data_IF_845281548285
#
_entry.id   IF_845281548285
#
_cell.length_a   1.000
_cell.length_b   1.000
_cell.length_c   1.000
_cell.angle_alpha   90.00
_cell.angle_beta   90.00
_cell.angle_gamma   90.00
#
_symmetry.space_group_name_H-M   'P 1'
#
loop_
_entity.id
_entity.type
_entity.pdbx_description
1 polymer ?
#
# COMPACT_ATOMS: atom_id res chain seq x y z
N UNK A 1 -14.29 15.28 7.51
CA UNK A 1 -15.10 14.78 6.49
C UNK A 1 -15.28 13.00 7.18
N UNK A 2 -16.52 12.27 7.45
CA UNK A 2 -16.49 11.12 7.65
C UNK A 2 -15.56 10.02 6.60
N UNK A 3 -14.99 9.50 7.63
CA UNK A 3 -14.14 7.90 6.77
C UNK A 3 -15.29 7.43 6.22
N UNK A 4 -15.40 7.47 4.43
CA UNK A 4 -16.32 6.28 3.96
C UNK A 4 -15.76 4.83 3.87
N UNK A 5 -14.85 4.56 4.13
CA UNK A 5 -14.47 3.32 4.52
C UNK A 5 -14.58 2.46 5.65
N UNK A 6 -15.60 3.67 6.83
CA UNK A 6 -15.44 2.90 8.08
C UNK A 6 -17.70 2.53 8.07
N UNK A 7 -17.43 1.87 8.58
CA UNK A 7 -18.68 0.90 8.77
C UNK A 7 -19.76 2.69 9.55
N UNK A 8 -20.42 2.88 9.30
CA UNK A 8 -21.59 3.99 10.15
C UNK A 8 -21.81 3.64 11.43
N UNK A 9 -21.97 2.25 11.97
CA UNK A 9 -21.71 1.49 13.65
C UNK A 9 -20.70 1.44 13.91
N UNK A 10 -19.58 1.32 13.66
CA UNK A 10 -18.78 0.88 14.06
C UNK A 10 -16.62 1.43 13.46
N UNK A 11 -16.01 1.94 14.56
CA UNK A 11 -14.72 2.30 14.00
C UNK A 11 -13.98 1.35 13.38
N UNK A 12 -14.62 0.32 12.32
CA UNK A 12 -13.97 -0.67 11.37
C UNK A 12 -14.16 -0.49 9.94
N UNK A 13 -13.50 -0.86 9.82
CA UNK A 13 -13.01 -0.91 7.88
C UNK A 13 -14.54 -1.59 7.46
N UNK A 14 -15.22 -1.38 6.39
CA UNK A 14 -16.00 -1.94 5.74
C UNK A 14 -15.26 -2.90 4.70
N UNK A 15 -16.06 -4.28 4.78
CA UNK A 15 -15.25 -5.90 4.39
C UNK A 15 -16.33 -6.36 3.92
N UNK A 16 -16.05 -7.21 2.80
CA UNK A 16 -17.13 -8.24 1.92
C UNK A 16 -17.70 -9.28 3.66
N UNK A 17 -16.75 -9.36 4.49
CA UNK A 17 -16.97 -10.78 5.19
C UNK A 17 -18.25 -9.88 6.29
N UNK A 18 -18.28 -9.11 6.48
CA UNK A 18 -19.28 -7.96 7.22
C UNK A 18 -18.42 -8.14 8.78
N UNK A 19 -17.42 -8.41 9.14
CA UNK A 19 -16.54 -7.96 10.53
C UNK A 19 -16.73 -6.75 10.70
N UNK A 20 -17.32 -6.49 12.15
CA UNK A 20 -16.86 -5.44 12.43
C UNK A 20 -16.21 -5.14 13.88
N UNK A 21 -15.54 -6.43 14.55
CA UNK A 21 -14.26 -6.16 15.19
C UNK A 21 -13.13 -6.15 14.38
N UNK A 22 -12.40 -4.95 15.39
CA UNK A 22 -11.20 -4.82 14.52
C UNK A 22 -10.27 -5.62 14.64
N UNK A 23 -9.61 -6.39 15.83
CA UNK A 23 -8.79 -7.22 16.18
C UNK A 23 -8.99 -8.85 15.28
N UNK A 24 -10.39 -9.06 14.58
CA UNK A 24 -10.47 -10.00 14.14
C UNK A 24 -10.66 -9.63 12.66
N UNK A 25 -10.92 -8.61 12.37
CA UNK A 25 -10.29 -8.36 11.10
C UNK A 25 -8.92 -8.44 10.77
N UNK A 26 -7.92 -7.65 11.37
CA UNK A 26 -6.81 -7.95 11.50
C UNK A 26 -5.86 -8.82 11.17
N UNK A 27 -6.84 -10.08 11.98
CA UNK A 27 -5.89 -11.16 12.05
C UNK A 27 -6.54 -12.03 10.66
N UNK A 28 -7.54 -11.83 10.55
CA UNK A 28 -8.17 -12.39 8.81
C UNK A 28 -7.28 -11.52 7.91
N UNK A 29 -6.98 -10.37 8.04
CA UNK A 29 -6.27 -9.50 6.91
C UNK A 29 -4.78 -10.17 7.17
N UNK A 30 -4.14 -10.26 8.15
CA UNK A 30 -2.70 -11.10 8.04
C UNK A 30 -2.88 -12.48 7.70
N UNK A 31 -3.46 -13.12 7.92
CA UNK A 31 -3.38 -14.90 7.58
C UNK A 31 -3.71 -14.63 5.74
N UNK A 32 -4.89 -13.91 5.39
CA UNK A 32 -5.34 -14.11 4.28
C UNK A 32 -4.05 -13.26 3.22
N UNK A 33 -3.60 -12.36 3.45
CA UNK A 33 -2.60 -11.75 3.07
C UNK A 33 -1.24 -12.39 2.73
N UNK A 34 -0.86 -13.02 4.01
CA UNK A 34 -0.02 -13.56 4.03
C UNK A 34 0.24 -14.88 2.75
N UNK A 35 -1.16 -15.39 2.75
CA UNK A 35 -1.25 -16.30 1.96
C UNK A 35 -1.35 -16.49 0.34
N UNK A 36 -1.71 -15.20 0.37
CA UNK A 36 -1.96 -14.25 -1.00
C UNK A 36 0.02 -14.13 -1.76
N UNK A 37 -0.08 -13.13 -0.55
CA UNK A 37 1.90 -12.89 -1.20
C UNK A 37 2.62 -14.11 -0.99
N UNK A 38 2.22 -15.44 -0.64
CA UNK A 38 3.06 -16.58 -0.84
C UNK A 38 2.83 -16.90 -2.30
N UNK A 39 1.86 -17.08 -2.65
CA UNK A 39 1.21 -17.57 -3.91
C UNK A 39 1.77 -16.42 -5.18
N UNK A 40 1.79 -15.12 -4.86
CA UNK A 40 2.35 -13.53 -5.45
C UNK A 40 3.46 -14.55 -5.45
N UNK A 41 4.54 -14.44 -4.73
CA UNK A 41 5.78 -15.24 -4.86
C UNK A 41 6.35 -16.00 -6.02
N UNK A 42 5.56 -17.26 -5.41
CA UNK A 42 5.63 -18.60 -6.78
C UNK A 42 5.36 -17.97 -8.21
N UNK A 43 4.51 -17.01 -8.20
CA UNK A 43 3.80 -16.81 -9.45
C UNK A 43 4.77 -15.60 -10.23
N UNK A 44 5.57 -14.97 -9.48
CA UNK A 44 6.37 -14.05 -9.87
C UNK A 44 5.84 -12.47 -10.27
N UNK A 45 6.08 -11.67 -10.31
CA UNK A 45 5.69 -10.01 -10.61
C UNK A 45 6.35 -9.23 -11.45
N UNK A 46 6.37 -8.90 -12.21
CA UNK A 46 7.57 -8.14 -12.92
C UNK A 46 6.75 -6.48 -13.43
N UNK A 47 5.65 -5.87 -13.36
CA UNK A 47 5.04 -5.16 -13.33
C UNK A 47 5.11 -3.98 -12.29
N UNK A 48 6.22 -2.92 -12.42
CA UNK A 48 6.84 -1.83 -11.80
C UNK A 48 6.54 -0.70 -12.22
N UNK A 49 4.42 -0.55 -11.86
CA UNK A 49 4.13 0.67 -12.33
C UNK A 49 3.04 1.13 -11.26
N UNK A 50 2.93 2.03 -11.24
CA UNK A 50 1.27 2.10 -10.21
C UNK A 50 0.23 1.51 -11.03
N UNK A 51 -0.17 0.56 -12.13
CA UNK A 51 -0.91 -0.26 -12.52
C UNK A 51 -0.62 -1.60 -11.92
N UNK A 52 0.90 -1.90 -11.39
CA UNK A 52 1.36 -2.94 -11.19
C UNK A 52 0.69 -2.90 -9.71
N UNK A 53 1.30 -1.95 -9.08
CA UNK A 53 0.86 -2.10 -7.56
C UNK A 53 -0.17 -2.14 -7.09
N UNK A 54 -1.29 -1.52 -7.91
CA UNK A 54 -3.16 -1.79 -7.91
C UNK A 54 -2.91 -3.53 -8.01
N UNK A 55 -2.75 -3.98 -9.10
CA UNK A 55 -2.83 -5.52 -8.78
C UNK A 55 -2.34 -6.28 -8.26
N UNK A 56 -1.18 -5.67 -7.59
CA UNK A 56 -0.71 -6.61 -6.14
C UNK A 56 -1.41 -6.08 -5.06
N UNK A 57 -2.08 -5.09 -4.69
CA UNK A 57 -3.03 -4.72 -4.04
C UNK A 57 -4.44 -5.70 -4.21
N UNK A 58 -4.73 -5.44 -5.20
CA UNK A 58 -6.16 -6.35 -5.18
C UNK A 58 -5.92 -7.97 -5.15
N UNK A 59 -4.90 -8.52 -5.63
CA UNK A 59 -4.45 -9.86 -5.40
C UNK A 59 -4.04 -10.24 -4.21
N UNK A 60 -3.74 -9.24 -3.02
CA UNK A 60 -3.19 -10.06 -1.41
C UNK A 60 -4.89 -9.19 -0.74
N UNK A 61 -5.61 -8.10 -1.00
CA UNK A 61 -6.80 -7.84 -0.39
C UNK A 61 -8.25 -7.90 -1.02
N UNK A 62 -8.26 -8.03 -2.48
CA UNK A 62 -9.33 -8.23 -2.81
C UNK A 62 -10.34 -9.10 -2.23
N UNK A 63 -9.76 -10.15 -1.58
CA UNK A 63 -11.19 -11.69 -0.92
C UNK A 63 -11.68 -10.30 0.36
N UNK A 64 -10.89 -9.38 0.51
CA UNK A 64 -11.89 -8.88 2.49
C UNK A 64 -12.34 -7.32 1.64
N UNK A 65 -11.16 -6.47 0.84
CA UNK A 65 -12.06 -5.21 0.46
C UNK A 65 -12.63 -4.79 -1.05
N UNK A 66 -14.13 -4.29 -1.16
CA UNK A 66 -14.11 -4.02 -2.30
C UNK A 66 -13.58 -2.97 -2.86
N UNK A 67 -12.62 -2.16 -2.02
CA UNK A 67 -11.73 -1.36 -2.80
C UNK A 67 -10.49 -1.48 -3.05
N UNK A 68 -10.19 -2.96 -2.66
CA UNK A 68 -9.04 -3.50 -2.78
C UNK A 68 -8.29 -3.00 -4.24
N UNK A 69 -6.90 -2.39 -4.68
CA UNK A 69 -6.41 -2.24 -6.00
C UNK A 69 -6.97 -0.51 -6.58
N UNK A 70 -7.66 -0.22 -5.34
CA UNK A 70 -8.24 1.04 -5.73
C UNK A 70 -7.12 2.37 -4.66
N UNK A 71 -7.22 3.21 -5.66
CA UNK A 71 -6.65 4.54 -4.79
C UNK A 71 -7.82 4.93 -3.98
N UNK A 72 -7.06 5.63 -2.27
CA UNK A 72 -7.86 6.17 -1.63
C UNK A 72 -8.67 7.22 -2.00
N UNK A 73 -9.34 7.19 -1.90
CA UNK A 73 -10.55 9.03 -2.04
C UNK A 73 -10.44 10.26 -1.08
N UNK A 74 -9.88 9.72 0.42
CA UNK A 74 -9.35 10.67 1.17
C UNK A 74 -8.53 11.07 1.71
N UNK A 75 -7.88 11.77 2.54
CA UNK A 75 -6.34 12.19 2.86
C UNK A 75 -6.28 11.33 4.74
N UNK A 76 -5.06 10.75 4.54
CA UNK A 76 -5.21 9.90 5.89
C UNK A 76 -3.70 10.68 6.45
N UNK A 77 -4.02 10.13 7.96
CA UNK A 77 -3.06 10.55 8.58
C UNK A 77 -2.73 9.12 9.94
N UNK A 78 -1.54 8.92 9.74
CA UNK A 78 -0.95 7.58 11.02
C UNK A 78 0.04 8.26 11.77
N UNK A 79 -0.56 8.11 12.86
CA UNK A 79 0.38 8.90 14.17
C UNK A 79 1.36 7.41 14.46
N UNK A 80 2.71 7.70 14.29
CA UNK A 80 3.90 7.08 14.40
C UNK A 80 4.44 7.35 15.32
N UNK A 81 4.55 6.22 16.56
CA UNK A 81 5.21 6.74 18.00
C UNK A 81 6.77 6.67 17.89
N UNK A 82 7.31 6.21 17.17
CA UNK A 82 9.27 6.61 16.70
C UNK A 82 9.24 8.47 16.47
N UNK A 83 7.95 8.78 16.07
CA UNK A 83 8.20 10.09 15.56
C UNK A 83 7.41 11.46 16.37
N UNK A 84 7.32 10.61 18.06
CA UNK A 84 6.53 11.27 18.82
C UNK A 84 5.27 11.79 18.90
N UNK A 85 4.15 10.92 18.00
CA UNK A 85 3.02 10.89 17.96
C UNK A 85 2.84 11.99 16.70
N UNK A 86 3.31 12.52 15.97
CA UNK A 86 3.63 13.01 14.63
C UNK A 86 3.71 12.18 13.23
N UNK A 87 2.84 12.59 12.21
CA UNK A 87 2.49 11.43 11.12
C UNK A 87 3.46 12.22 10.04
N UNK A 88 3.77 10.84 9.15
CA UNK A 88 4.27 11.12 7.88
C UNK A 88 3.37 11.70 7.01
N UNK A 89 4.24 12.63 6.53
CA UNK A 89 3.85 13.34 4.97
C UNK A 89 3.47 12.50 3.93
N UNK A 90 1.91 12.01 4.00
CA UNK A 90 1.34 11.46 3.03
C UNK A 90 1.22 11.89 1.65
N UNK A 91 1.13 10.92 0.34
CA UNK A 91 0.39 12.24 -0.34
C UNK A 91 -1.25 12.48 -0.42
N UNK A 92 -1.38 13.72 -1.01
CA UNK A 92 -2.80 14.35 -0.81
C UNK A 92 -3.97 13.51 -1.65
N UNK A 93 -4.88 12.91 -1.23
CA UNK A 93 -5.61 11.85 -2.33
C UNK A 93 -5.66 12.40 -3.61
N UNK A 94 -5.88 13.45 -4.68
CA UNK A 94 -5.52 14.42 -5.30
C UNK A 94 -4.49 14.03 -6.26
N UNK A 95 -3.59 13.84 -5.31
CA UNK A 95 -2.11 13.70 -6.16
C UNK A 95 -1.36 12.08 -6.57
N UNK A 96 -2.43 11.55 -5.84
CA UNK A 96 -1.51 10.15 -5.77
C UNK A 96 -1.09 9.59 -6.99
N UNK A 97 -1.77 9.66 -7.89
CA UNK A 97 -1.82 8.97 -9.42
C UNK A 97 -0.21 9.74 -9.90
N UNK A 98 -0.35 11.04 -9.98
CA UNK A 98 1.21 11.77 -10.13
C UNK A 98 2.06 11.45 -9.27
N UNK A 99 2.22 11.73 -7.90
CA UNK A 99 2.83 10.97 -7.21
C UNK A 99 3.69 9.42 -7.08
N UNK A 100 2.88 8.98 -7.83
CA UNK A 100 3.36 7.55 -7.74
C UNK A 100 3.70 7.39 -9.33
N UNK A 101 3.46 7.84 -10.18
CA UNK A 101 4.28 7.74 -11.71
C UNK A 101 5.09 8.13 -10.88
N UNK A 102 6.00 9.44 -10.65
CA UNK A 102 6.79 9.79 -10.50
C UNK A 102 7.96 8.46 -9.91
N UNK A 103 7.62 8.27 -8.85
CA UNK A 103 7.91 7.41 -7.98
C UNK A 103 8.26 6.17 -8.65
N UNK A 104 7.43 5.60 -9.86
CA UNK A 104 7.95 4.28 -10.70
C UNK A 104 8.99 4.47 -11.98
N UNK A 105 8.58 5.98 -12.35
CA UNK A 105 9.37 6.89 -13.33
C UNK A 105 10.83 6.57 -12.66
N UNK A 106 11.21 6.86 -11.87
CA UNK A 106 12.54 7.30 -11.42
C UNK A 106 13.02 5.71 -11.02
N UNK A 107 12.42 4.82 -10.73
CA UNK A 107 12.68 3.18 -10.17
C UNK A 107 13.19 3.14 -11.85
N UNK A 108 12.56 2.82 -12.75
CA UNK A 108 12.21 2.35 -13.88
C UNK A 108 13.09 3.15 -14.63
N UNK A 109 14.01 4.30 -14.76
CA UNK A 109 15.19 4.66 -14.99
C UNK A 109 16.66 4.16 -14.95
N UNK A 110 16.54 3.35 -13.56
CA UNK A 110 17.86 2.81 -13.55
C UNK A 110 18.16 1.41 -14.03
N UNK A 111 19.39 1.73 -13.87
CA UNK A 111 20.04 0.31 -14.79
C UNK A 111 20.26 -0.68 -13.88
N UNK A 112 19.32 -1.45 -13.36
CA UNK A 112 19.45 -2.08 -12.12
C UNK A 112 20.49 -3.48 -12.19
N UNK A 113 20.55 -4.15 -13.05
CA UNK A 113 21.31 -5.07 -13.69
C UNK A 113 23.08 -4.82 -13.50
N UNK A 114 23.61 -3.25 -13.91
CA UNK A 114 24.70 -2.97 -13.76
C UNK A 114 25.17 -1.99 -12.59
N UNK A 115 24.48 -2.49 -11.33
CA UNK A 115 24.71 -1.90 -10.04
C UNK A 115 25.48 -3.35 -9.03
N UNK A 116 26.58 -2.75 -8.49
CA UNK A 116 27.56 -3.86 -7.21
C UNK A 116 26.22 -3.76 -6.21
N UNK A 117 26.33 -4.90 -5.80
CA UNK A 117 25.24 -5.27 -4.35
C UNK A 117 25.23 -4.04 -3.70
N UNK A 118 26.26 -3.08 -3.23
CA UNK A 118 26.33 -1.82 -2.37
C UNK A 118 25.57 -1.16 -3.57
N UNK A 119 25.70 -0.77 -4.65
CA UNK A 119 25.02 0.20 -5.51
C UNK A 119 23.32 0.31 -5.28
N UNK A 120 23.40 -1.38 -5.51
CA UNK A 120 21.99 -1.53 -5.64
C UNK A 120 21.06 -1.09 -4.52
N UNK A 121 21.51 -1.42 -3.26
CA UNK A 121 20.99 -1.46 -1.59
C UNK A 121 20.70 -0.16 -1.26
N UNK A 122 21.71 0.77 -2.21
CA UNK A 122 21.85 1.86 -1.84
C UNK A 122 20.65 2.86 -2.53
N UNK A 123 20.71 2.20 -4.20
CA UNK A 123 19.58 3.03 -5.42
C UNK A 123 18.06 2.28 -4.85
N UNK A 124 17.90 1.17 -3.98
CA UNK A 124 16.76 0.87 -3.37
C UNK A 124 16.19 1.29 -2.40
N UNK A 125 17.00 1.96 -1.72
CA UNK A 125 17.57 2.45 -0.21
C UNK A 125 16.08 4.18 -0.63
N UNK A 126 16.58 4.56 -1.49
CA UNK A 126 16.39 6.17 -2.49
C UNK A 126 15.03 6.08 -2.87
N UNK A 127 14.79 4.98 -3.49
CA UNK A 127 13.59 5.44 -4.42
C UNK A 127 12.39 4.34 -3.68
N UNK A 128 12.69 3.58 -3.68
CA UNK A 128 11.37 2.87 -3.20
C UNK A 128 10.33 3.56 -1.69
N UNK A 129 11.19 3.66 -1.28
CA UNK A 129 10.45 4.75 0.30
C UNK A 129 9.79 6.04 -0.32
N UNK A 130 9.49 6.29 -1.44
CA UNK A 130 8.76 7.53 -2.07
C UNK A 130 7.44 7.14 -2.60
N UNK A 131 7.19 5.30 -3.03
CA UNK A 131 6.60 4.69 -3.58
C UNK A 131 5.77 4.79 -2.25
N UNK A 132 6.41 4.05 -0.77
CA UNK A 132 5.38 3.91 -0.11
C UNK A 132 4.82 5.33 0.98
N UNK A 133 5.89 6.34 0.78
CA UNK A 133 5.20 7.43 0.94
C UNK A 133 4.22 8.03 0.17
N UNK A 134 4.03 7.54 -0.74
CA UNK A 134 2.81 7.98 -1.53
C UNK A 134 1.32 7.49 -0.68
N UNK A 135 1.75 6.75 -0.19
CA UNK A 135 0.66 5.71 0.26
C UNK A 135 -0.98 5.83 0.00
N UNK A 136 -0.94 4.91 -1.28
CA UNK A 136 -2.42 5.15 -2.11
C UNK A 136 -3.13 4.31 -1.74
N UNK A 137 -3.36 3.37 -0.77
CA UNK A 137 -4.52 2.59 -0.70
C UNK A 137 -4.65 3.51 0.88
N UNK A 138 -6.19 3.03 1.18
CA UNK A 138 -6.73 3.05 2.52
C UNK A 138 -6.42 2.38 3.48
N UNK A 139 -5.71 1.06 3.04
CA UNK A 139 -5.01 0.60 4.67
C UNK A 139 -4.02 -0.58 3.28
N UNK A 140 -3.46 -0.93 4.13
CA UNK A 140 -2.32 -2.28 3.00
C UNK A 140 -0.84 -1.92 2.87
N UNK A 141 -0.77 -0.47 2.76
CA UNK A 141 0.00 0.19 2.06
C UNK A 141 1.74 -0.49 2.43
N UNK A 142 1.93 -1.21 4.30
CA UNK A 142 3.14 -1.27 4.36
C UNK A 142 3.23 -3.43 4.11
#
# INVERSE_FOLDING_TARGET
>A
MPDIYLYDDAPVLRNKLQIKNEKTLELIEAEQSRANMMLLYEQGFHDFSPKGLCQIHRFLFGDIYDWAGQFRVINIEKREKLLGGRSVWYSNDENIAQDLQNAFDTINSKKWDAFSQQEFAHELAMTFPKVWQTHPFREGNT
#
